data_IF_453352227359
#
_entry.id   IF_453352227359
#
_cell.length_a   1.000
_cell.length_b   1.000
_cell.length_c   1.000
_cell.angle_alpha   90.00
_cell.angle_beta   90.00
_cell.angle_gamma   90.00
#
_symmetry.space_group_name_H-M   'P 1'
#
loop_
_entity.id
_entity.type
_entity.pdbx_description
1 polymer ?
#
# COMPACT_ATOMS: atom_id res chain seq x y z
N UNK A 1 53.82 -20.43 -45.17
CA UNK A 1 53.33 -19.28 -45.09
C UNK A 1 51.89 -19.64 -45.45
N UNK A 2 51.45 -19.39 -44.09
CA UNK A 2 49.23 -20.44 -43.96
C UNK A 2 49.01 -18.87 -42.58
N UNK A 3 48.40 -18.11 -43.39
CA UNK A 3 48.03 -16.71 -42.50
C UNK A 3 46.79 -17.65 -41.92
N UNK A 4 46.79 -17.63 -40.19
CA UNK A 4 45.82 -17.87 -39.30
C UNK A 4 44.72 -16.50 -39.35
N UNK A 5 43.69 -16.94 -40.34
CA UNK A 5 42.25 -15.70 -39.64
C UNK A 5 41.91 -16.22 -38.23
N UNK A 6 41.65 -15.25 -37.55
CA UNK A 6 41.33 -15.51 -35.78
C UNK A 6 39.62 -14.68 -36.24
N UNK A 7 38.70 -15.47 -36.34
CA UNK A 7 37.25 -15.09 -35.85
C UNK A 7 37.01 -14.72 -34.78
N UNK A 8 37.21 -13.33 -35.14
CA UNK A 8 36.62 -12.60 -33.31
C UNK A 8 34.97 -12.56 -33.15
N UNK A 9 34.71 -13.69 -32.65
CA UNK A 9 33.18 -13.64 -32.16
C UNK A 9 33.03 -12.72 -31.17
N UNK A 10 32.15 -11.16 -31.47
CA UNK A 10 31.33 -10.35 -31.06
C UNK A 10 30.15 -10.78 -30.77
N UNK A 11 30.83 -10.96 -29.18
CA UNK A 11 28.90 -10.86 -28.73
C UNK A 11 28.74 -9.87 -27.87
N UNK A 12 27.05 -9.83 -28.80
CA UNK A 12 26.53 -8.74 -28.86
C UNK A 12 25.53 -8.92 -27.48
N UNK A 13 26.12 -8.54 -26.04
CA UNK A 13 25.21 -8.50 -25.32
C UNK A 13 24.31 -7.10 -25.44
N UNK A 14 22.74 -7.98 -25.66
CA UNK A 14 21.65 -7.16 -25.37
C UNK A 14 21.14 -7.05 -24.55
N UNK A 15 21.28 -5.93 -23.80
CA UNK A 15 20.86 -5.02 -22.75
C UNK A 15 19.69 -4.54 -23.40
N UNK A 16 18.84 -5.31 -22.31
CA UNK A 16 17.12 -4.78 -23.11
C UNK A 16 17.09 -3.80 -21.93
N UNK A 17 17.65 -2.92 -22.35
CA UNK A 17 17.27 -1.32 -21.41
C UNK A 17 15.65 -1.08 -21.83
N UNK A 18 15.17 -0.99 -20.64
CA UNK A 18 13.13 -0.38 -20.92
C UNK A 18 13.91 0.73 -21.08
N UNK A 19 13.45 1.21 -22.45
CA UNK A 19 13.29 2.40 -22.82
C UNK A 19 11.86 3.41 -21.99
N UNK A 20 12.57 3.69 -21.00
CA UNK A 20 11.31 4.70 -20.30
C UNK A 20 11.13 5.96 -21.57
N UNK A 21 9.95 6.44 -21.83
CA UNK A 21 9.44 7.53 -22.86
C UNK A 21 10.29 8.43 -22.08
N UNK A 22 11.25 8.95 -23.20
CA UNK A 22 12.35 10.58 -22.49
C UNK A 22 11.54 11.28 -21.73
N UNK A 23 10.20 11.82 -21.58
CA UNK A 23 9.71 12.60 -20.69
C UNK A 23 9.05 12.20 -19.89
N UNK A 24 8.94 10.81 -19.61
CA UNK A 24 8.40 9.73 -18.15
C UNK A 24 8.90 9.76 -17.28
N UNK A 25 8.83 10.62 -15.78
CA UNK A 25 10.03 10.47 -14.28
C UNK A 25 8.90 9.08 -14.04
N UNK A 26 9.60 8.58 -13.58
CA UNK A 26 8.64 7.69 -12.05
C UNK A 26 9.88 7.52 -10.83
N UNK A 27 9.17 7.67 -9.68
CA UNK A 27 9.33 7.94 -8.58
C UNK A 27 8.54 6.61 -7.59
N UNK A 28 9.74 5.87 -7.25
CA UNK A 28 9.30 4.67 -6.32
C UNK A 28 9.94 3.23 -6.62
N UNK A 29 9.69 2.18 -6.58
CA UNK A 29 10.47 1.21 -6.98
C UNK A 29 9.02 0.01 -7.77
N UNK A 30 9.72 -0.62 -8.89
CA UNK A 30 9.24 -1.53 -9.49
C UNK A 30 9.17 -3.12 -8.68
N UNK A 31 8.85 -3.38 -7.28
CA UNK A 31 8.61 -4.71 -7.21
C UNK A 31 7.38 -4.89 -6.38
N UNK A 32 7.48 -6.29 -6.12
CA UNK A 32 6.05 -6.73 -5.27
C UNK A 32 6.05 -5.99 -4.07
N UNK A 33 4.26 -5.46 -3.97
CA UNK A 33 4.87 -4.40 -2.66
C UNK A 33 4.44 -2.94 -2.61
N UNK A 34 5.21 -2.62 -3.94
CA UNK A 34 5.76 -1.11 -4.87
C UNK A 34 4.18 -0.26 -4.97
N UNK A 35 5.01 0.92 -5.05
CA UNK A 35 3.77 2.00 -5.35
C UNK A 35 4.78 2.88 -6.36
N UNK A 36 4.32 2.92 -7.26
CA UNK A 36 5.02 3.97 -8.43
C UNK A 36 3.95 5.69 -8.77
N UNK A 37 4.84 6.52 -8.36
CA UNK A 37 4.61 7.94 -8.60
C UNK A 37 5.14 8.21 -10.05
N UNK A 38 3.92 7.89 -11.25
CA UNK A 38 4.48 8.65 -12.64
C UNK A 38 4.53 10.06 -12.59
N UNK A 39 5.00 11.07 -13.74
CA UNK A 39 4.88 12.34 -14.15
C UNK A 39 5.16 12.27 -15.73
N UNK A 40 4.06 12.88 -16.24
CA UNK A 40 4.46 13.27 -17.79
C UNK A 40 3.15 14.19 -17.44
N UNK A 41 3.74 15.85 -18.33
CA UNK A 41 3.03 16.88 -18.11
C UNK A 41 2.09 16.54 -19.78
N UNK A 42 2.64 16.09 -20.78
CA UNK A 42 2.24 15.83 -21.65
C UNK A 42 0.93 14.94 -22.04
N UNK A 43 0.85 14.02 -21.24
CA UNK A 43 0.08 12.47 -20.96
C UNK A 43 -1.70 13.02 -20.83
N UNK A 44 -2.47 12.64 -22.15
CA UNK A 44 -3.81 13.37 -22.05
C UNK A 44 -4.45 11.85 -20.98
N UNK A 45 -4.32 11.11 -21.49
CA UNK A 45 -4.35 9.50 -20.65
C UNK A 45 -3.55 8.24 -20.58
N UNK A 46 -3.55 7.87 -19.25
CA UNK A 46 -2.65 6.87 -18.77
C UNK A 46 -3.26 5.52 -18.20
N UNK A 47 -2.98 4.42 -19.01
CA UNK A 47 -3.29 2.97 -18.05
C UNK A 47 -2.23 2.32 -18.04
N UNK A 48 -2.59 1.55 -16.80
CA UNK A 48 -2.02 0.74 -16.03
C UNK A 48 -2.29 -0.74 -16.35
N UNK A 49 -1.91 -1.49 -17.10
CA UNK A 49 -2.43 -2.76 -18.04
C UNK A 49 -4.09 -1.92 -18.28
N UNK A 50 -5.22 -2.99 -18.24
CA UNK A 50 -6.33 -2.36 -18.57
C UNK A 50 -6.99 -1.41 -17.32
N UNK A 51 -6.51 -0.47 -16.57
CA UNK A 51 -6.86 0.63 -15.66
C UNK A 51 -6.68 2.18 -16.13
N UNK A 52 -7.47 2.41 -16.46
CA UNK A 52 -7.50 4.17 -16.61
C UNK A 52 -6.83 4.61 -15.20
N UNK A 53 -5.73 5.07 -15.30
CA UNK A 53 -5.26 6.03 -14.21
C UNK A 53 -6.00 7.50 -13.96
N UNK A 54 -6.19 8.03 -12.82
CA UNK A 54 -6.85 9.59 -12.70
C UNK A 54 -5.00 10.41 -12.73
N UNK A 55 -5.32 10.97 -14.08
CA UNK A 55 -4.41 11.97 -13.76
C UNK A 55 -4.37 13.56 -13.41
N UNK A 56 -3.21 14.33 -12.77
CA UNK A 56 -3.69 15.56 -11.87
C UNK A 56 -3.17 16.32 -13.15
N UNK A 57 -3.51 17.89 -13.19
CA UNK A 57 -3.30 18.75 -14.14
C UNK A 57 -1.62 19.07 -14.08
N UNK A 58 -0.76 18.34 -13.09
CA UNK A 58 0.82 18.37 -13.45
C UNK A 58 0.96 17.07 -14.00
N UNK A 59 0.19 16.72 -14.43
CA UNK A 59 0.61 15.22 -15.04
C UNK A 59 1.10 14.18 -14.34
N UNK A 60 0.67 14.45 -13.07
CA UNK A 60 0.78 13.13 -11.90
C UNK A 60 0.29 12.15 -11.90
N UNK A 61 0.40 10.57 -11.61
CA UNK A 61 -0.54 9.42 -11.78
C UNK A 61 0.21 8.40 -10.96
N UNK A 62 -0.83 7.72 -10.00
CA UNK A 62 -0.23 6.65 -8.97
C UNK A 62 -0.49 5.70 -9.46
N UNK A 63 0.22 4.30 -9.35
CA UNK A 63 -0.08 2.86 -9.60
C UNK A 63 0.81 1.94 -8.74
N UNK A 64 -0.12 0.73 -8.18
CA UNK A 64 0.98 0.00 -7.40
C UNK A 64 0.73 -1.94 -7.66
N UNK A 65 1.41 -2.18 -7.06
CA UNK A 65 1.58 -3.78 -7.14
C UNK A 65 1.31 -4.39 -5.74
N UNK A 66 0.32 -5.58 -6.00
CA UNK A 66 0.05 -5.93 -4.62
C UNK A 66 1.36 -7.22 -4.39
N UNK A 67 1.08 -7.94 -3.13
CA UNK A 67 1.99 -8.82 -2.36
C UNK A 67 2.58 -9.91 -3.79
N UNK A 68 1.34 -10.44 -4.68
CA UNK A 68 1.73 -11.25 -5.35
C UNK A 68 1.83 -11.11 -6.60
N UNK A 69 2.27 -9.12 -7.08
CA UNK A 69 1.84 -8.98 -8.52
C UNK A 69 2.47 -9.96 -9.39
N UNK A 70 1.92 -9.84 -10.71
CA UNK A 70 2.66 -10.59 -11.97
C UNK A 70 4.37 -10.16 -12.18
N UNK A 71 4.99 -10.88 -12.67
CA UNK A 71 6.86 -9.85 -13.13
C UNK A 71 6.17 -9.03 -14.43
N UNK A 72 5.03 -9.12 -15.25
CA UNK A 72 5.10 -7.89 -16.16
C UNK A 72 3.46 -7.84 -16.07
N UNK A 73 4.01 -6.00 -16.20
CA UNK A 73 2.74 -5.14 -16.37
C UNK A 73 3.02 -4.38 -17.70
N UNK A 74 1.66 -3.50 -18.35
CA UNK A 74 2.19 -2.37 -19.21
C UNK A 74 1.50 -1.32 -18.60
N UNK A 75 2.02 -0.12 -19.52
CA UNK A 75 1.74 1.20 -18.73
C UNK A 75 1.63 2.01 -20.30
N UNK A 76 0.38 2.39 -20.85
CA UNK A 76 0.05 2.88 -21.57
C UNK A 76 -0.21 4.32 -21.46
N UNK A 77 0.29 5.26 -22.34
CA UNK A 77 0.40 6.44 -22.18
C UNK A 77 -0.05 7.05 -23.28
N UNK A 78 -1.46 8.16 -23.70
CA UNK A 78 -1.94 8.24 -24.87
C UNK A 78 -1.42 9.70 -24.47
N UNK A 79 -0.80 10.54 -25.83
CA UNK A 79 -0.92 11.84 -25.92
C UNK A 79 -1.86 12.09 -27.15
N UNK A 80 -1.67 13.88 -27.60
CA UNK A 80 -2.34 14.08 -28.48
C UNK A 80 -2.23 13.36 -29.87
N UNK A 81 -1.33 13.15 -30.55
CA UNK A 81 -0.57 12.90 -31.54
C UNK A 81 -0.15 11.12 -31.50
N UNK A 82 0.10 10.42 -30.52
CA UNK A 82 0.92 9.55 -30.80
C UNK A 82 0.26 8.38 -28.91
N UNK A 83 0.66 7.21 -29.29
CA UNK A 83 0.44 6.46 -27.64
C UNK A 83 1.26 5.87 -28.07
N UNK A 84 2.23 5.67 -26.61
CA UNK A 84 3.29 5.10 -25.96
C UNK A 84 2.70 3.49 -25.10
N UNK A 85 3.53 2.55 -25.18
CA UNK A 85 3.32 1.37 -24.46
C UNK A 85 4.72 1.13 -23.83
N UNK A 86 4.98 0.91 -22.58
CA UNK A 86 5.61 0.87 -21.39
C UNK A 86 5.65 -0.88 -20.91
N UNK A 87 6.45 -2.00 -21.57
CA UNK A 87 6.63 -3.12 -20.69
C UNK A 87 7.74 -2.86 -19.23
N UNK A 88 6.35 -2.85 -18.27
CA UNK A 88 7.03 -2.83 -16.85
C UNK A 88 7.51 -4.28 -16.18
N UNK A 89 8.89 -4.47 -15.98
CA UNK A 89 9.25 -5.93 -15.18
C UNK A 89 9.04 -5.44 -13.57
N UNK A 90 8.25 -5.99 -12.79
CA UNK A 90 8.37 -6.11 -11.36
C UNK A 90 9.17 -7.26 -10.73
N UNK A 91 10.02 -6.79 -10.06
CA UNK A 91 10.87 -7.53 -9.19
C UNK A 91 10.07 -8.22 -8.42
N UNK A 92 10.45 -9.64 -8.06
CA UNK A 92 10.20 -10.11 -6.84
C UNK A 92 10.56 -9.48 -5.38
N UNK A 93 9.52 -9.07 -4.55
CA UNK A 93 9.86 -9.58 -3.04
C UNK A 93 10.33 -10.92 -2.30
N UNK A 94 11.23 -10.51 -1.45
CA UNK A 94 11.51 -11.92 -0.40
C UNK A 94 10.46 -11.56 0.84
N UNK A 95 9.54 -12.31 1.35
CA UNK A 95 8.93 -12.27 2.42
C UNK A 95 9.09 -13.52 3.28
N UNK A 96 8.93 -12.71 4.63
CA UNK A 96 9.62 -13.38 5.80
C UNK A 96 8.57 -14.18 6.66
N UNK A 97 8.93 -15.61 7.43
CA UNK A 97 7.39 -16.23 8.25
C UNK A 97 7.46 -15.77 9.88
N UNK A 98 6.35 -15.29 9.60
CA UNK A 98 6.01 -14.87 10.99
C UNK A 98 5.60 -15.19 12.02
N UNK A 99 5.96 -15.84 13.18
CA UNK A 99 5.25 -17.30 13.99
C UNK A 99 4.79 -15.88 15.36
N UNK A 100 3.06 -15.97 15.31
CA UNK A 100 3.09 -15.37 16.54
C UNK A 100 1.84 -16.35 17.24
N UNK A 101 2.51 -16.60 18.54
CA UNK A 101 2.19 -17.60 19.40
C UNK A 101 1.25 -16.99 20.65
N UNK A 102 0.20 -17.27 21.31
CA UNK A 102 -0.38 -16.98 22.70
C UNK A 102 -1.42 -15.79 22.24
N UNK A 103 -1.88 -16.07 21.33
CA UNK A 103 -3.21 -15.32 20.79
C UNK A 103 -4.47 -16.13 21.67
N UNK A 104 -5.45 -15.45 21.81
CA UNK A 104 -7.13 -16.59 22.50
C UNK A 104 -7.55 -17.12 21.02
N UNK A 105 -7.63 -18.50 21.59
CA UNK A 105 -8.24 -19.53 20.57
C UNK A 105 -9.07 -18.41 19.94
N UNK A 106 -10.08 -18.05 20.40
CA UNK A 106 -11.38 -17.36 19.51
C UNK A 106 -10.79 -16.28 18.56
N UNK A 107 -9.69 -15.91 18.59
CA UNK A 107 -8.92 -14.58 17.90
C UNK A 107 -8.51 -15.41 16.75
N UNK A 108 -8.07 -17.12 16.79
CA UNK A 108 -7.21 -17.27 16.02
C UNK A 108 -8.52 -18.18 14.95
N UNK A 109 -8.94 -18.43 15.71
CA UNK A 109 -10.02 -19.74 15.06
C UNK A 109 -11.63 -18.91 16.16
N UNK A 110 -12.42 -18.40 15.43
CA UNK A 110 -13.67 -17.82 16.25
C UNK A 110 -14.68 -18.66 16.18
N UNK A 111 -15.29 -19.63 16.77
CA UNK A 111 -16.53 -19.97 17.07
C UNK A 111 -17.95 -19.53 16.43
N UNK A 112 -18.62 -20.69 15.52
CA UNK A 112 -20.03 -19.80 14.87
C UNK A 112 -20.48 -18.60 15.40
N UNK A 113 -20.88 -18.87 17.03
CA UNK A 113 -21.33 -17.31 17.03
C UNK A 113 -21.07 -15.91 17.06
N UNK A 114 -19.84 -15.96 16.49
CA UNK A 114 -18.85 -14.45 16.33
C UNK A 114 -19.06 -14.75 14.55
N UNK A 115 -19.41 -15.62 13.62
CA UNK A 115 -19.75 -15.00 12.20
C UNK A 115 -19.81 -13.98 11.67
N UNK A 116 -21.32 -13.54 12.34
CA UNK A 116 -22.02 -12.82 11.68
C UNK A 116 -21.37 -11.46 11.84
N UNK A 117 -21.13 -11.06 13.02
CA UNK A 117 -20.30 -10.17 13.70
C UNK A 117 -19.50 -10.07 12.86
N UNK A 118 -18.47 -11.11 12.73
CA UNK A 118 -17.17 -10.62 11.81
C UNK A 118 -17.46 -10.41 10.29
N UNK A 119 -18.32 -10.89 9.69
CA UNK A 119 -19.09 -10.50 8.33
C UNK A 119 -19.00 -9.40 8.31
N UNK A 120 -20.34 -8.70 9.07
CA UNK A 120 -21.05 -7.53 9.43
C UNK A 120 -19.50 -6.28 9.18
N UNK A 121 -18.51 -7.20 10.37
CA UNK A 121 -17.45 -5.51 10.32
C UNK A 121 -16.60 -5.69 8.99
N UNK A 122 -16.62 -7.11 8.51
CA UNK A 122 -15.65 -6.94 6.73
C UNK A 122 -16.33 -6.45 6.05
N UNK A 123 -17.99 -6.56 5.99
CA UNK A 123 -19.09 -5.74 4.78
C UNK A 123 -18.65 -3.78 5.43
N UNK A 124 -18.98 -3.58 6.42
CA UNK A 124 -18.38 -2.12 6.60
C UNK A 124 -17.22 -1.58 6.37
N UNK A 125 -15.80 -2.50 6.69
CA UNK A 125 -15.02 -1.89 6.25
C UNK A 125 -14.76 -2.08 5.00
N UNK A 126 -15.14 -3.33 3.80
CA UNK A 126 -15.68 -3.27 2.11
C UNK A 126 -16.06 -2.10 1.85
N UNK A 127 -17.50 -1.44 2.30
CA UNK A 127 -18.02 -0.36 1.92
C UNK A 127 -17.06 0.94 2.50
N UNK A 128 -16.44 0.86 3.23
CA UNK A 128 -15.55 2.09 3.61
C UNK A 128 -14.75 2.36 2.61
N UNK A 129 -13.62 1.08 1.84
CA UNK A 129 -12.87 1.13 1.32
C UNK A 129 -13.48 1.12 -0.45
N UNK A 130 -14.88 0.72 -0.50
CA UNK A 130 -15.38 0.99 -1.59
C UNK A 130 -15.89 2.41 -2.23
N UNK A 131 -15.70 3.70 -0.93
CA UNK A 131 -15.83 4.81 -1.49
C UNK A 131 -15.01 5.38 -2.04
N UNK A 132 -15.50 6.16 -3.26
CA UNK A 132 -14.84 7.26 -3.78
C UNK A 132 -14.46 8.67 -2.59
N UNK A 133 -13.23 8.85 -3.12
CA UNK A 133 -12.63 10.41 -2.57
C UNK A 133 -11.88 11.19 -4.26
N UNK A 134 -12.00 11.67 -4.44
CA UNK A 134 -11.63 12.72 -5.46
C UNK A 134 -10.40 14.22 -5.04
N UNK A 135 -9.17 14.01 -5.25
CA UNK A 135 -8.63 15.03 -4.68
C UNK A 135 -8.03 15.53 -5.85
N UNK A 136 -7.63 17.12 -5.97
CA UNK A 136 -7.15 17.48 -6.80
C UNK A 136 -5.90 17.70 -7.09
N UNK A 137 -5.09 17.56 -6.03
CA UNK A 137 -3.49 17.12 -5.56
C UNK A 137 -3.59 15.72 -5.32
N UNK A 138 -2.44 14.89 -5.78
CA UNK A 138 -2.02 13.70 -5.99
C UNK A 138 -0.34 14.00 -4.67
N UNK A 139 -0.88 13.00 -3.57
CA UNK A 139 -0.10 13.18 -2.48
C UNK A 139 1.19 12.84 -3.37
N UNK A 140 2.52 12.80 -2.93
CA UNK A 140 3.61 12.57 -2.78
C UNK A 140 4.46 12.18 -2.12
N UNK A 141 4.49 13.13 -0.76
CA UNK A 141 5.62 13.23 0.37
C UNK A 141 4.44 12.21 1.41
N UNK A 142 4.84 11.19 2.01
CA UNK A 142 4.08 10.51 2.94
C UNK A 142 4.98 10.56 4.52
N UNK A 143 4.26 10.62 5.43
CA UNK A 143 5.33 10.83 6.63
C UNK A 143 4.64 9.71 7.53
N UNK A 144 5.72 9.86 8.33
CA UNK A 144 5.19 7.86 9.36
C UNK A 144 3.76 8.96 10.26
N UNK A 145 3.32 7.19 10.50
CA UNK A 145 1.80 7.72 11.65
C UNK A 145 2.06 7.93 12.62
N UNK A 146 3.41 7.42 12.92
CA UNK A 146 3.45 7.38 14.55
C UNK A 146 5.11 7.05 14.92
N UNK A 147 5.67 7.25 16.28
CA UNK A 147 6.87 7.22 16.19
C UNK A 147 6.76 5.53 17.31
N UNK A 148 8.27 4.66 16.98
CA UNK A 148 8.10 3.28 17.35
C UNK A 148 9.02 2.53 16.86
N UNK A 149 9.04 1.38 17.25
CA UNK A 149 9.50 0.15 16.64
C UNK A 149 8.88 -0.44 15.17
N UNK A 150 9.65 -0.96 14.13
CA UNK A 150 8.36 -1.61 13.53
C UNK A 150 8.48 -2.74 14.21
N UNK A 151 7.21 -3.90 14.17
CA UNK A 151 7.56 -4.76 14.84
C UNK A 151 6.76 -5.85 13.96
N UNK A 152 6.13 -5.82 12.51
CA UNK A 152 5.68 -6.21 11.88
C UNK A 152 5.83 -5.46 10.20
N UNK A 153 6.20 -6.32 9.14
CA UNK A 153 6.44 -6.13 7.81
C UNK A 153 5.16 -6.21 6.98
N UNK A 154 5.49 -5.36 5.72
CA UNK A 154 4.05 -5.98 5.05
C UNK A 154 4.74 -7.38 3.92
N UNK A 155 3.48 -7.96 3.95
CA UNK A 155 3.92 -8.72 3.32
C UNK A 155 4.06 -10.80 4.09
N UNK A 156 4.84 -10.21 4.82
CA UNK A 156 5.38 -11.67 5.72
C UNK A 156 4.23 -12.61 6.08
N UNK A 157 4.52 -13.65 5.49
CA UNK A 157 3.62 -15.22 5.88
C UNK A 157 3.39 -15.03 7.22
N UNK A 158 1.95 -14.97 7.96
CA UNK A 158 1.40 -15.42 9.38
C UNK A 158 0.98 -16.48 9.59
N UNK A 159 2.12 -17.03 10.81
CA UNK A 159 1.53 -18.49 11.41
C UNK A 159 1.27 -17.90 12.48
N UNK A 160 -0.38 -18.45 12.84
CA UNK A 160 -0.90 -17.62 14.27
C UNK A 160 -0.71 -19.14 15.12
N UNK A 161 -0.42 -19.56 16.21
CA UNK A 161 -0.54 -20.45 17.66
C UNK A 161 -0.70 -22.06 16.26
N UNK A 162 0.57 -21.47 15.39
CA UNK A 162 0.67 -22.50 14.80
C UNK A 162 -0.02 -22.97 13.45
N UNK A 163 -1.21 -22.13 13.36
CA UNK A 163 -2.10 -21.90 12.22
C UNK A 163 -1.46 -21.03 11.48
N UNK A 164 -1.40 -21.60 9.55
CA UNK A 164 -0.95 -20.49 8.68
C UNK A 164 -2.18 -20.09 8.50
N UNK A 165 -2.43 -18.56 8.55
CA UNK A 165 -3.42 -17.17 7.87
C UNK A 165 -2.83 -16.60 6.69
N UNK A 166 -3.53 -15.50 6.52
CA UNK A 166 -3.65 -14.50 5.11
C UNK A 166 -1.81 -13.86 5.96
N UNK A 167 -1.26 -13.80 4.80
CA UNK A 167 -0.08 -12.64 5.11
C UNK A 167 -0.55 -11.25 5.40
N UNK A 168 0.81 -10.54 5.93
CA UNK A 168 0.69 -9.39 6.71
C UNK A 168 0.29 -8.34 6.08
N UNK A 169 -0.78 -7.70 5.80
CA UNK A 169 -1.28 -6.67 4.75
C UNK A 169 -0.41 -5.32 5.39
N UNK A 170 -0.11 -5.46 6.08
CA UNK A 170 0.68 -3.87 6.27
C UNK A 170 1.57 -3.47 7.65
N UNK A 171 1.75 -2.31 7.83
CA UNK A 171 2.76 -2.28 8.55
C UNK A 171 2.51 -1.90 10.20
N UNK A 172 3.54 -2.85 11.10
CA UNK A 172 2.93 -2.94 12.81
C UNK A 172 4.24 -1.70 13.23
N UNK A 173 3.90 -0.76 14.07
CA UNK A 173 4.46 0.12 14.70
C UNK A 173 4.00 -0.02 16.23
N UNK A 174 5.03 -0.94 16.41
CA UNK A 174 5.08 -1.25 18.24
C UNK A 174 5.10 0.55 18.81
N UNK A 175 4.49 0.49 19.97
CA UNK A 175 4.87 1.98 21.14
C UNK A 175 3.74 1.49 21.70
N UNK A 176 4.09 2.82 23.10
CA UNK A 176 3.25 2.61 24.28
C UNK A 176 1.52 3.33 23.88
N UNK A 177 0.80 2.50 25.11
CA UNK A 177 -0.95 3.07 24.46
C UNK A 177 -0.84 4.64 24.49
N UNK A 178 -1.44 5.49 24.01
CA UNK A 178 -1.45 6.86 24.04
C UNK A 178 -0.81 7.60 23.40
N UNK A 179 -0.06 6.64 22.35
CA UNK A 179 1.28 7.19 21.40
C UNK A 179 0.52 7.77 20.31
N UNK A 180 0.66 9.17 20.04
CA UNK A 180 -0.02 9.72 18.42
C UNK A 180 -0.08 9.16 17.38
N UNK A 181 -0.94 8.61 16.65
CA UNK A 181 -1.33 8.42 15.44
C UNK A 181 -1.62 9.62 14.42
N UNK A 182 -1.03 9.51 13.29
CA UNK A 182 -0.84 11.07 12.07
C UNK A 182 -1.18 10.14 11.11
N UNK A 183 -2.19 10.97 10.75
CA UNK A 183 -2.54 10.94 9.16
C UNK A 183 -1.18 11.01 8.11
N UNK A 184 -1.21 9.93 7.17
CA UNK A 184 0.12 9.56 6.06
C UNK A 184 0.30 11.08 5.18
N UNK A 185 -0.84 11.32 4.64
CA UNK A 185 -1.38 12.61 3.93
C UNK A 185 -2.56 13.12 4.04
N UNK A 186 -2.80 14.28 3.76
CA UNK A 186 -4.23 14.90 3.37
C UNK A 186 -5.21 14.06 2.93
N UNK A 187 -6.25 14.49 3.36
CA UNK A 187 -7.45 13.21 2.66
C UNK A 187 -8.63 13.34 3.33
N UNK A 188 -9.70 12.68 2.95
CA UNK A 188 -11.15 12.92 3.77
C UNK A 188 -11.34 11.37 4.28
N UNK A 189 -11.97 11.38 5.66
CA UNK A 189 -12.27 10.40 6.67
C UNK A 189 -13.36 9.23 6.23
N UNK A 190 -13.15 8.29 5.55
CA UNK A 190 -14.19 7.58 5.25
C UNK A 190 -14.82 6.25 6.13
N UNK A 191 -14.38 6.34 7.04
CA UNK A 191 -14.84 5.82 8.24
C UNK A 191 -14.03 6.00 9.83
N UNK A 192 -15.21 6.04 10.34
CA UNK A 192 -14.14 6.25 12.04
C UNK A 192 -14.95 5.23 12.82
N UNK A 193 -14.74 4.20 12.99
CA UNK A 193 -15.72 3.41 14.28
C UNK A 193 -14.63 2.52 15.23
N UNK A 194 -15.35 2.35 15.92
CA UNK A 194 -15.06 2.18 17.50
C UNK A 194 -15.47 -0.13 17.78
N UNK A 195 -14.35 -0.55 18.10
CA UNK A 195 -15.09 -2.34 18.77
C UNK A 195 -14.98 -3.00 17.44
N UNK A 196 -14.60 -3.10 16.73
CA UNK A 196 -15.11 -4.21 15.36
C UNK A 196 -13.88 -5.22 16.08
N UNK A 197 -14.38 -6.31 15.59
CA UNK A 197 -14.04 -8.06 16.22
C UNK A 197 -11.98 -7.54 15.95
N UNK A 198 -12.16 -7.81 14.92
CA UNK A 198 -10.45 -8.32 14.62
C UNK A 198 -9.78 -6.63 14.87
N UNK A 199 -10.11 -5.91 14.16
CA UNK A 199 -9.73 -4.69 13.73
C UNK A 199 -9.35 -3.61 15.23
N UNK A 200 -10.59 -3.49 16.17
CA UNK A 200 -10.58 -3.11 17.03
C UNK A 200 -11.43 -1.62 16.63
N UNK A 201 -10.79 -0.77 16.95
CA UNK A 201 -10.77 0.80 16.84
C UNK A 201 -10.53 0.96 15.45
N UNK A 202 -10.79 1.64 14.35
CA UNK A 202 -10.70 1.74 12.89
C UNK A 202 -10.75 3.28 12.87
N UNK A 203 -9.73 3.92 11.68
CA UNK A 203 -9.99 4.64 11.19
C UNK A 203 -9.74 4.66 9.52
N UNK A 204 -10.04 4.70 8.36
CA UNK A 204 -9.65 4.94 6.93
C UNK A 204 -9.83 6.61 6.47
N UNK A 205 -8.75 6.47 6.03
CA UNK A 205 -8.65 7.78 5.10
C UNK A 205 -8.29 7.42 3.85
N UNK A 206 -9.17 8.44 2.73
CA UNK A 206 -9.41 8.12 1.34
C UNK A 206 -8.08 9.59 1.16
N UNK A 207 -7.15 9.93 0.20
CA UNK A 207 -6.29 10.20 -0.14
C UNK A 207 -6.56 10.82 -1.91
N UNK A 208 -7.73 10.49 -2.18
CA UNK A 208 -7.36 10.35 -3.99
C UNK A 208 -7.09 9.19 -4.46
N UNK A 209 -6.76 9.90 -5.98
CA UNK A 209 -6.38 8.98 -7.28
C UNK A 209 -6.17 7.02 -6.53
N UNK A 210 -7.38 7.03 -5.72
CA UNK A 210 -7.79 5.82 -5.65
C UNK A 210 -6.77 5.05 -4.65
N UNK A 211 -5.97 6.12 -3.62
CA UNK A 211 -5.15 5.40 -2.35
C UNK A 211 -5.86 6.07 -1.26
N UNK A 212 -5.79 4.74 -0.13
CA UNK A 212 -6.35 5.17 0.85
C UNK A 212 -5.29 4.45 2.19
N UNK A 213 -5.70 5.03 3.47
CA UNK A 213 -4.87 4.23 4.34
C UNK A 213 -5.76 4.06 5.31
N UNK A 214 -5.27 3.12 6.29
CA UNK A 214 -5.99 2.32 7.13
C UNK A 214 -5.58 2.03 8.69
N UNK A 215 -6.02 2.64 9.75
CA UNK A 215 -5.25 2.38 10.77
C UNK A 215 -6.59 2.13 11.95
N UNK A 216 -5.75 0.47 12.42
CA UNK A 216 -6.50 -0.29 13.54
C UNK A 216 -5.60 -0.78 15.03
N UNK A 217 -6.14 -1.06 15.93
CA UNK A 217 -6.15 -0.79 16.81
C UNK A 217 -5.59 -0.02 17.91
N UNK A 218 -6.59 0.90 17.21
CA UNK A 218 -6.64 2.47 18.13
C UNK A 218 -6.86 2.34 19.27
N UNK A 219 -6.24 3.07 20.27
CA UNK A 219 -7.43 3.39 21.72
C UNK A 219 -8.24 4.58 21.49
N UNK A 220 -8.22 6.09 21.02
CA UNK A 220 -8.61 6.99 21.07
C UNK A 220 -8.98 7.36 19.63
N UNK A 221 -9.91 7.38 19.10
CA UNK A 221 -10.13 8.12 17.48
C UNK A 221 -10.85 9.44 17.56
N UNK A 222 -10.02 10.89 17.40
CA UNK A 222 -10.04 12.05 17.02
C UNK A 222 -10.98 12.69 16.25
N UNK A 223 -11.79 12.05 15.35
CA UNK A 223 -11.78 12.51 14.15
C UNK A 223 -13.18 11.29 13.41
N UNK A 224 -14.09 12.25 12.90
CA UNK A 224 -15.29 11.74 12.31
C UNK A 224 -15.07 11.00 10.90
N UNK A 225 -16.43 10.40 10.55
CA UNK A 225 -16.44 10.19 9.23
C UNK A 225 -17.24 11.62 8.69
N UNK A 226 -16.56 11.79 7.43
CA UNK A 226 -16.23 12.78 6.69
C UNK A 226 -15.67 13.83 6.91
N UNK A 227 -15.07 13.93 8.12
CA UNK A 227 -13.90 15.10 8.19
C UNK A 227 -12.50 14.69 7.17
N UNK A 228 -12.43 15.98 6.75
CA UNK A 228 -10.99 16.07 6.26
C UNK A 228 -9.87 16.38 7.08
N UNK A 229 -8.60 15.89 7.19
CA UNK A 229 -7.51 15.78 7.71
C UNK A 229 -6.38 16.19 6.54
N UNK A 230 -5.48 17.28 7.53
CA UNK A 230 -4.73 17.23 6.72
C UNK A 230 -3.02 16.09 6.83
N UNK A 231 -2.10 16.24 6.33
CA UNK A 231 -1.19 15.39 6.58
C UNK A 231 -0.24 15.97 7.64
N UNK A 232 0.04 14.94 8.60
CA UNK A 232 0.42 14.97 9.65
C UNK A 232 -0.83 14.88 11.03
N UNK A 233 -1.81 15.42 11.05
CA UNK A 233 -2.81 15.68 11.37
C UNK A 233 -2.42 14.56 12.55
N UNK A 234 -3.37 14.82 13.95
CA UNK A 234 -3.25 13.54 14.96
C UNK A 234 -4.40 13.12 14.35
N UNK A 235 -4.82 11.45 14.48
CA UNK A 235 -6.39 11.39 14.52
C UNK A 235 -7.05 10.34 15.25
N UNK A 236 -5.86 9.95 16.51
CA UNK A 236 -6.05 9.78 17.26
C UNK A 236 -4.67 8.89 18.41
N UNK A 237 -4.66 8.18 19.19
CA UNK A 237 -3.87 7.78 19.69
C UNK A 237 -3.47 5.67 19.33
N UNK A 238 -2.37 5.44 19.58
CA UNK A 238 -1.87 3.21 19.60
C UNK A 238 -2.58 2.86 20.94
N UNK A 239 -3.30 1.82 20.15
CA UNK A 239 -4.10 1.08 21.92
C UNK A 239 -3.60 -0.59 21.32
N UNK A 240 -4.70 -1.06 22.00
CA UNK A 240 -4.43 -2.47 21.83
C UNK A 240 -5.68 -3.21 21.76
N UNK A 241 -6.72 -2.55 20.99
CA UNK A 241 -7.85 -2.82 20.47
C UNK A 241 -8.19 -3.85 19.42
N UNK A 242 -8.84 -5.12 19.82
CA UNK A 242 -9.15 -5.84 18.62
C UNK A 242 -8.34 -6.93 18.60
N UNK A 243 -7.29 -7.62 17.88
CA UNK A 243 -6.76 -8.94 17.46
C UNK A 243 -5.27 -8.74 17.74
N UNK A 244 -4.72 -8.49 19.06
CA UNK A 244 -3.92 -8.01 19.20
C UNK A 244 -2.69 -8.77 20.33
N UNK A 245 -1.44 -9.18 20.26
CA UNK A 245 -0.72 -9.61 21.53
C UNK A 245 -0.06 -8.25 22.38
N UNK A 246 0.06 -7.16 21.91
CA UNK A 246 0.45 -5.73 22.54
C UNK A 246 0.35 -4.78 21.92
N UNK A 247 0.37 -3.61 22.82
CA UNK A 247 0.06 -2.32 21.92
C UNK A 247 0.81 -1.76 20.74
N UNK A 248 0.27 -1.68 19.62
CA UNK A 248 0.86 -0.96 18.74
C UNK A 248 -0.21 -0.64 17.47
N UNK A 249 0.28 0.23 16.76
CA UNK A 249 -0.71 0.93 15.21
C UNK A 249 -0.31 -0.66 14.13
N UNK A 250 -1.54 -0.90 13.85
CA UNK A 250 -1.34 -1.77 12.57
C UNK A 250 -1.42 -0.68 11.55
N UNK A 251 -1.03 -0.02 10.19
CA UNK A 251 -1.28 0.67 9.04
C UNK A 251 -1.56 -0.15 7.82
N UNK A 252 -2.70 -0.44 6.90
CA UNK A 252 -2.88 -0.56 5.70
C UNK A 252 -2.75 0.56 4.90
N UNK A 253 -1.82 0.33 3.62
CA UNK A 253 -2.26 1.37 2.19
C UNK A 253 -3.11 0.90 1.57
N UNK A 254 -3.30 0.94 0.66
CA UNK A 254 -4.40 0.49 -0.38
C UNK A 254 -3.62 1.75 -1.64
N UNK A 255 -3.82 0.65 -2.17
CA UNK A 255 -4.09 1.34 -4.05
C UNK A 255 -5.59 0.87 -4.98
N UNK A 256 -6.07 1.22 -5.47
CA UNK A 256 -7.30 0.51 -6.31
C UNK A 256 -7.76 -0.36 -4.98
N UNK A 257 -8.04 -0.97 -4.40
CA UNK A 257 -8.17 -2.07 -3.55
C UNK A 257 -7.23 -3.29 -3.40
N UNK A 258 -6.18 -2.97 -4.12
CA UNK A 258 -5.14 -3.94 -3.48
C UNK A 258 -3.97 -3.31 -2.64
N UNK A 259 -3.08 -4.19 -1.50
CA UNK A 259 -3.06 -3.69 -0.35
C UNK A 259 -1.62 -3.53 -1.31
N UNK A 260 -0.76 -2.60 -0.49
CA UNK A 260 0.86 -2.08 -1.27
C UNK A 260 1.94 -2.05 0.16
N UNK A 261 2.83 -2.26 0.16
CA UNK A 261 4.07 -1.92 1.39
C UNK A 261 4.06 -0.60 1.46
N UNK A 262 3.24 -0.55 3.18
CA UNK A 262 3.67 1.21 3.58
C UNK A 262 5.02 1.77 3.58
N UNK A 263 5.98 0.86 4.07
CA UNK A 263 7.30 1.83 4.17
C UNK A 263 8.33 1.87 3.01
N UNK A 264 7.61 1.06 1.69
CA UNK A 264 7.69 1.78 0.12
C UNK A 264 7.72 3.18 0.15
N UNK A 265 6.32 3.44 0.67
CA UNK A 265 5.55 4.65 -0.03
C UNK A 265 6.13 5.66 1.34
N UNK A 266 6.18 5.55 2.28
CA UNK A 266 6.80 6.39 4.00
C UNK A 266 8.54 6.92 3.64
N UNK A 267 8.42 8.03 3.64
CA UNK A 267 9.67 9.00 3.62
C UNK A 267 10.84 8.39 4.57
N UNK A 268 12.13 8.03 4.16
CA UNK A 268 12.97 7.34 5.15
C UNK A 268 12.76 8.09 6.32
N UNK A 269 13.27 7.72 7.35
CA UNK A 269 13.30 7.86 8.38
C UNK A 269 14.57 8.03 8.76
N UNK A 270 14.80 9.77 9.43
CA UNK A 270 15.86 10.69 9.50
C UNK A 270 16.45 9.78 10.82
#
# INVERSE_FOLDING_TARGET
MSQLIRNFLIFFLFFSTNAFSADTEFFGKFVQGGVIIGKNKLAKKVFFDDLELELSDEGYFIFGFGRNHKKLSTLKINFSDRTETLNLDISKSEYKIERIDGLPSKMVTPGPELYERIKNDRLLIGKALGKKYKSKILPRNFVWPAEGRISGIFGSQRILNGLKKNPHGGLDIAAPVGTPIKSIASGKVLMAEKGLYYTGNIVIIGHGYKLKSMYIHMEDINVSEGDFVKQGQIIGTIGMTGRVTGPHLHMNVYWNRIKINPELLLEDKK
#
